data_IF_765516017479
#
_entry.id   IF_765516017479
#
_cell.length_a   1.000
_cell.length_b   1.000
_cell.length_c   1.000
_cell.angle_alpha   90.00
_cell.angle_beta   90.00
_cell.angle_gamma   90.00
#
_symmetry.space_group_name_H-M   'P 1'
#
loop_
_entity.id
_entity.type
_entity.pdbx_description
1 polymer ?
#
# COMPACT_ATOMS: atom_id res chain seq x y z
N UNK A 1 -0.75 3.52 -11.28
CA UNK A 1 -1.68 2.38 -11.70
C UNK A 1 -0.53 1.44 -12.34
N UNK A 2 0.04 0.25 -12.10
CA UNK A 2 0.38 -0.64 -12.46
C UNK A 2 0.13 -1.31 -14.10
N UNK A 3 0.92 -1.81 -14.75
CA UNK A 3 0.66 -2.48 -16.13
C UNK A 3 -0.70 -3.65 -15.91
N UNK A 4 -0.57 -4.35 -14.79
CA UNK A 4 -1.27 -5.16 -14.31
C UNK A 4 -2.95 -4.62 -14.31
N UNK A 5 -2.80 -3.62 -13.33
CA UNK A 5 -4.32 -3.16 -13.47
C UNK A 5 -4.97 -2.06 -14.45
N UNK A 6 -4.19 -1.80 -15.42
CA UNK A 6 -5.02 -1.27 -16.47
C UNK A 6 -5.03 -2.61 -17.60
N UNK A 7 -4.22 -3.62 -17.56
CA UNK A 7 -4.80 -4.70 -18.00
C UNK A 7 -6.64 -5.32 -17.17
N UNK A 8 -6.40 -5.08 -15.97
CA UNK A 8 -7.55 -5.75 -15.36
C UNK A 8 -9.33 -4.88 -15.86
N UNK A 9 -9.03 -3.54 -15.46
CA UNK A 9 -9.66 -2.60 -16.29
C UNK A 9 -10.09 -2.25 -17.48
N UNK A 10 -9.33 -2.95 -18.45
CA UNK A 10 -9.79 -3.19 -19.89
C UNK A 10 -9.91 -4.56 -19.92
N UNK A 11 -10.07 -5.68 -19.01
CA UNK A 11 -10.88 -7.02 -19.24
C UNK A 11 -9.39 -7.77 -20.76
N UNK A 12 -8.27 -7.14 -20.53
CA UNK A 12 -7.40 -7.54 -21.14
C UNK A 12 -6.39 -8.64 -20.90
N UNK A 13 -6.15 -9.67 -21.52
CA UNK A 13 -5.19 -10.66 -20.85
C UNK A 13 -3.69 -10.45 -21.78
N UNK A 14 -2.91 -10.81 -20.39
CA UNK A 14 -1.25 -10.54 -20.78
C UNK A 14 -0.62 -10.69 -22.42
N UNK A 15 -1.35 -12.27 -22.56
CA UNK A 15 -1.07 -12.85 -24.22
C UNK A 15 -1.28 -11.55 -25.12
N UNK A 16 -3.01 -11.10 -25.22
CA UNK A 16 -3.49 -10.10 -26.01
C UNK A 16 -2.56 -8.86 -25.84
N UNK A 17 -2.30 -8.71 -24.71
CA UNK A 17 -1.01 -7.27 -24.57
C UNK A 17 0.24 -7.63 -25.75
N UNK A 18 0.91 -8.52 -25.52
CA UNK A 18 2.39 -9.17 -26.65
C UNK A 18 1.72 -8.63 -27.15
N UNK A 19 0.41 -9.81 -27.96
CA UNK A 19 0.31 -9.62 -29.21
C UNK A 19 0.15 -8.32 -29.91
N UNK A 20 -0.90 -7.66 -29.61
CA UNK A 20 -0.96 -6.04 -29.76
C UNK A 20 -0.11 -5.53 -29.85
N UNK A 21 0.77 -4.78 -28.85
CA UNK A 21 2.45 -4.83 -28.78
C UNK A 21 3.63 -4.97 -29.59
N UNK A 22 3.47 -5.91 -29.59
CA UNK A 22 4.30 -6.55 -30.67
C UNK A 22 5.83 -6.80 -29.89
N UNK A 23 5.36 -6.61 -28.35
CA UNK A 23 6.46 -7.16 -26.79
C UNK A 23 6.39 -8.45 -27.18
N UNK A 24 7.62 -9.16 -26.52
CA UNK A 24 7.64 -10.83 -26.85
C UNK A 24 6.93 -11.12 -25.57
N UNK A 25 5.81 -12.05 -25.25
CA UNK A 25 5.44 -12.11 -24.17
C UNK A 25 6.08 -12.58 -22.89
N UNK A 26 6.99 -13.68 -23.12
CA UNK A 26 8.15 -13.46 -21.88
C UNK A 26 8.12 -12.07 -21.00
N UNK A 27 8.33 -11.30 -21.86
CA UNK A 27 9.07 -9.63 -20.93
C UNK A 27 7.51 -9.03 -20.69
N UNK A 28 6.55 -9.39 -21.75
CA UNK A 28 5.40 -8.72 -21.23
C UNK A 28 4.74 -9.29 -19.45
N UNK A 29 4.74 -10.55 -19.82
CA UNK A 29 4.44 -11.72 -18.99
C UNK A 29 5.59 -11.39 -17.11
N UNK A 30 6.66 -11.15 -17.43
CA UNK A 30 7.74 -10.55 -16.16
C UNK A 30 6.98 -9.15 -15.57
N UNK A 31 7.12 -8.06 -16.91
CA UNK A 31 6.59 -6.89 -16.40
C UNK A 31 5.57 -6.96 -15.47
N UNK A 32 4.30 -8.07 -15.89
CA UNK A 32 3.29 -7.61 -15.16
C UNK A 32 3.48 -8.82 -13.96
N UNK A 33 4.34 -9.83 -13.77
CA UNK A 33 4.30 -10.66 -12.43
C UNK A 33 5.51 -9.38 -11.94
N UNK A 34 5.47 -8.53 -11.86
CA UNK A 34 6.93 -7.77 -11.40
C UNK A 34 8.48 -8.76 -11.04
N UNK A 35 8.42 -9.36 -12.12
CA UNK A 35 9.77 -10.06 -12.06
C UNK A 35 10.39 -9.13 -12.72
N UNK A 36 9.90 -8.27 -13.84
CA UNK A 36 10.96 -7.45 -14.54
C UNK A 36 10.40 -5.91 -14.39
N UNK A 37 11.85 -5.38 -14.03
CA UNK A 37 10.84 -3.32 -13.63
C UNK A 37 11.11 -2.79 -14.80
N UNK A 38 9.31 -2.24 -15.28
CA UNK A 38 9.43 -1.51 -16.40
C UNK A 38 10.31 -0.11 -16.74
N UNK A 39 10.78 0.57 -15.61
CA UNK A 39 11.60 1.81 -15.94
C UNK A 39 13.16 1.22 -16.03
N UNK A 40 13.28 -0.03 -16.08
CA UNK A 40 14.65 -0.76 -16.90
C UNK A 40 14.33 -1.34 -18.37
N UNK A 41 13.11 -1.42 -18.41
CA UNK A 41 12.97 -1.78 -20.09
C UNK A 41 13.37 -0.54 -20.98
N UNK A 42 13.72 -0.82 -22.78
CA UNK A 42 13.96 -0.12 -23.48
C UNK A 42 12.73 0.98 -23.56
N UNK A 43 13.03 2.00 -23.97
CA UNK A 43 11.46 3.22 -24.28
C UNK A 43 10.73 2.76 -25.04
N UNK A 44 11.30 2.04 -26.53
CA UNK A 44 10.57 1.21 -27.54
C UNK A 44 9.57 0.47 -27.12
N UNK A 45 9.92 -0.64 -25.80
CA UNK A 45 9.10 -1.40 -24.91
C UNK A 45 8.13 -0.61 -24.44
N UNK A 46 8.43 0.01 -23.73
CA UNK A 46 7.52 1.11 -22.90
C UNK A 46 6.38 1.85 -23.57
N UNK A 47 7.28 2.50 -24.88
CA UNK A 47 6.17 3.09 -26.09
C UNK A 47 5.08 2.34 -26.41
N UNK A 48 5.36 0.93 -26.97
CA UNK A 48 4.36 -0.39 -27.42
C UNK A 48 3.47 -0.19 -26.13
N UNK A 49 3.84 -0.92 -25.17
CA UNK A 49 2.91 -1.21 -24.22
C UNK A 49 2.11 0.00 -23.70
N UNK A 50 2.24 0.94 -23.66
CA UNK A 50 1.25 2.24 -23.36
C UNK A 50 0.61 2.61 -24.27
N UNK A 51 0.60 2.75 -25.77
CA UNK A 51 -0.07 2.82 -27.01
C UNK A 51 -1.06 1.89 -27.23
N UNK A 52 -0.95 0.48 -26.51
CA UNK A 52 -1.99 -1.16 -26.73
C UNK A 52 -3.01 -0.32 -25.45
N UNK A 53 -2.14 0.01 -24.13
CA UNK A 53 -3.09 0.19 -23.07
C UNK A 53 -3.68 1.70 -23.32
N UNK A 54 -3.50 2.41 -24.25
CA UNK A 54 -3.93 4.12 -24.53
C UNK A 54 -3.88 4.96 -22.93
N UNK A 55 -2.45 4.49 -22.83
CA UNK A 55 -2.06 5.73 -21.58
C UNK A 55 -0.95 6.48 -22.56
N UNK A 56 -0.06 7.60 -21.60
CA UNK A 56 1.15 8.09 -21.70
C UNK A 56 2.39 7.03 -21.05
N UNK A 57 3.22 7.07 -21.52
CA UNK A 57 4.61 6.86 -21.26
C UNK A 57 4.90 7.12 -19.75
N UNK A 58 4.62 8.36 -19.39
CA UNK A 58 4.87 9.51 -17.72
C UNK A 58 3.66 8.43 -17.70
N UNK A 59 2.60 7.99 -17.79
CA UNK A 59 1.56 7.47 -16.73
C UNK A 59 1.79 6.21 -16.18
N UNK A 60 2.57 5.30 -16.86
CA UNK A 60 2.92 4.12 -16.97
C UNK A 60 4.17 3.94 -16.15
N UNK A 61 4.65 5.33 -16.24
CA UNK A 61 6.05 5.24 -15.81
C UNK A 61 6.28 5.82 -14.21
N UNK A 62 4.87 6.99 -13.88
CA UNK A 62 4.49 6.99 -12.56
C UNK A 62 5.00 6.74 -11.54
N UNK A 63 4.55 5.42 -11.79
CA UNK A 63 4.54 4.55 -10.44
C UNK A 63 5.70 4.00 -9.68
N UNK A 64 6.61 3.53 -11.00
CA UNK A 64 8.27 3.39 -10.93
C UNK A 64 8.97 4.43 -10.35
N UNK A 65 8.67 5.61 -10.43
CA UNK A 65 9.48 6.66 -9.84
C UNK A 65 8.34 7.77 -8.48
N UNK A 66 7.62 7.11 -8.27
CA UNK A 66 7.14 7.61 -6.93
C UNK A 66 7.98 7.36 -5.57
N UNK A 67 8.88 8.29 -5.30
CA UNK A 67 9.50 8.18 -3.85
C UNK A 67 9.10 8.11 -3.22
N UNK A 68 9.13 6.76 -2.55
CA UNK A 68 8.47 5.86 -1.44
C UNK A 68 8.87 7.20 -0.16
N UNK A 69 8.00 7.72 0.70
CA UNK A 69 8.50 8.63 1.98
C UNK A 69 8.72 7.59 3.12
N UNK A 70 9.15 8.23 4.18
CA UNK A 70 9.72 7.37 5.42
C UNK A 70 8.24 6.97 5.70
N UNK A 71 8.38 5.90 6.79
CA UNK A 71 7.16 5.34 7.09
C UNK A 71 6.26 6.75 8.04
N UNK A 72 6.97 7.30 8.78
CA UNK A 72 6.36 8.25 9.39
C UNK A 72 5.43 9.19 9.00
N UNK A 73 6.35 9.56 7.93
CA UNK A 73 5.60 11.08 7.03
C UNK A 73 4.24 10.30 6.46
N UNK A 74 4.15 8.99 6.14
CA UNK A 74 3.09 8.20 5.36
C UNK A 74 2.20 8.12 6.57
N UNK A 75 2.25 7.57 7.76
CA UNK A 75 1.09 7.58 8.58
C UNK A 75 1.13 8.98 8.91
N UNK A 76 1.42 10.11 9.08
CA UNK A 76 1.19 11.48 9.62
C UNK A 76 0.24 11.87 8.24
N UNK A 77 0.56 11.16 6.89
CA UNK A 77 -0.53 11.80 5.99
C UNK A 77 -1.80 11.13 5.83
N UNK A 78 -1.52 9.88 6.21
CA UNK A 78 -2.60 9.10 6.44
C UNK A 78 -3.81 9.35 7.58
N UNK A 79 -3.03 9.68 8.51
CA UNK A 79 -3.94 9.93 9.94
C UNK A 79 -4.49 12.08 9.95
N UNK A 80 -3.74 12.27 8.90
CA UNK A 80 -4.39 13.93 8.45
C UNK A 80 -5.84 13.90 7.66
N UNK A 81 -5.31 12.72 6.37
CA UNK A 81 -6.22 12.47 5.86
C UNK A 81 -7.73 11.95 6.10
N UNK A 82 -7.83 11.24 7.35
CA UNK A 82 -8.95 10.72 8.06
C UNK A 82 -9.29 11.78 9.24
N UNK A 83 -8.77 12.76 9.66
CA UNK A 83 -8.87 13.96 10.07
C UNK A 83 -9.88 14.50 9.20
N UNK A 84 -9.10 14.63 8.12
CA UNK A 84 -9.76 16.41 7.30
C UNK A 84 -11.28 15.75 6.55
N UNK A 85 -11.18 14.36 5.95
CA UNK A 85 -12.43 13.88 5.03
C UNK A 85 -13.23 13.25 6.07
N UNK A 86 -12.81 12.97 7.28
CA UNK A 86 -13.65 12.40 8.08
C UNK A 86 -13.92 10.56 8.16
N UNK A 87 -14.52 10.02 9.22
CA UNK A 87 -14.50 8.22 8.77
C UNK A 87 -15.59 7.74 7.95
N UNK A 88 -16.38 8.18 7.48
CA UNK A 88 -16.98 7.07 6.16
C UNK A 88 -16.24 7.71 4.97
N UNK A 89 -16.24 8.85 4.83
CA UNK A 89 -15.19 9.90 3.28
C UNK A 89 -14.23 8.68 3.40
N UNK A 90 -13.56 8.87 4.42
CA UNK A 90 -11.97 7.77 4.85
C UNK A 90 -12.40 6.60 4.17
N UNK A 91 -13.04 5.85 4.54
CA UNK A 91 -13.08 4.24 4.14
C UNK A 91 -13.70 4.65 2.96
N UNK A 92 -14.85 4.96 2.03
CA UNK A 92 -15.37 4.80 0.55
C UNK A 92 -13.80 5.82 -0.28
N UNK A 93 -13.45 6.59 0.02
CA UNK A 93 -11.70 6.82 -0.72
C UNK A 93 -11.34 5.91 -0.99
N UNK A 94 -11.03 5.42 0.57
CA UNK A 94 -9.55 4.25 0.31
C UNK A 94 -10.02 3.20 0.15
N UNK A 95 -11.49 2.83 0.17
CA UNK A 95 -11.76 1.52 -0.76
C UNK A 95 -11.57 1.36 -2.54
N UNK A 96 -12.37 2.86 -2.76
CA UNK A 96 -12.53 3.12 -4.32
C UNK A 96 -10.93 3.45 -4.71
N UNK A 97 -10.24 3.61 -4.36
CA UNK A 97 -9.16 4.10 -4.73
C UNK A 97 -7.70 2.53 -4.92
N UNK A 98 -8.20 1.47 -4.11
CA UNK A 98 -7.37 0.40 -4.70
C UNK A 98 -6.01 0.35 -3.96
N UNK A 99 -5.56 1.74 -3.13
CA UNK A 99 -4.83 1.85 -2.61
C UNK A 99 -3.46 0.77 -1.52
N UNK A 100 -4.38 0.39 -1.05
CA UNK A 100 -3.89 -1.41 -0.29
C UNK A 100 -3.02 -2.22 -1.33
N UNK A 101 -4.31 -2.45 -2.49
CA UNK A 101 -2.84 -3.24 -3.02
C UNK A 101 -2.40 -2.88 -4.15
N UNK A 102 -2.47 -1.70 -4.45
CA UNK A 102 -0.94 -0.87 -4.81
C UNK A 102 0.01 -1.06 -3.92
N UNK A 103 -0.12 -0.62 -2.97
CA UNK A 103 1.11 -1.04 -1.97
C UNK A 103 1.59 -2.40 -1.44
N UNK A 104 0.60 -3.11 -1.91
CA UNK A 104 0.99 -4.86 -1.47
C UNK A 104 1.75 -5.08 -3.06
N UNK A 105 1.32 -4.66 -3.71
CA UNK A 105 1.77 -5.30 -5.52
C UNK A 105 3.55 -4.28 -5.81
N UNK A 106 3.53 -3.16 -4.74
CA UNK A 106 4.60 -2.66 -4.67
C UNK A 106 6.15 -3.22 -3.69
N UNK A 107 5.25 -4.10 -3.01
CA UNK A 107 6.16 -4.70 -1.67
C UNK A 107 5.99 -4.02 -0.40
N UNK A 108 5.22 -2.38 -0.55
CA UNK A 108 5.33 -1.79 0.95
C UNK A 108 4.25 -1.93 1.76
N UNK A 109 4.89 -3.61 2.19
CA UNK A 109 4.06 -4.21 3.40
C UNK A 109 4.16 -3.29 4.77
N UNK A 110 4.80 -2.21 5.27
CA UNK A 110 4.36 -1.29 6.26
C UNK A 110 3.14 -0.74 6.00
N UNK A 111 3.24 0.32 4.74
CA UNK A 111 2.03 1.25 4.39
C UNK A 111 0.44 0.48 3.94
N UNK A 112 1.32 -0.46 2.97
CA UNK A 112 -0.37 -1.34 2.99
C UNK A 112 -0.74 -2.15 3.96
N UNK A 113 -0.26 -2.47 5.25
CA UNK A 113 -0.69 -3.29 6.50
C UNK A 113 -1.14 -1.96 7.26
N UNK A 114 -0.36 -0.90 7.25
CA UNK A 114 -0.83 -0.06 8.43
C UNK A 114 -2.36 0.94 7.66
N UNK A 115 -2.91 0.95 6.38
CA UNK A 115 -3.56 1.62 5.47
C UNK A 115 -5.05 0.32 6.25
N UNK A 116 -4.69 -0.89 6.05
CA UNK A 116 -5.87 -1.73 6.26
C UNK A 116 -5.88 -1.66 7.71
N UNK A 117 -5.28 -1.76 8.51
CA UNK A 117 -5.01 -1.77 10.24
C UNK A 117 -6.23 -0.42 9.85
N UNK A 118 -6.02 0.57 8.98
CA UNK A 118 -6.44 1.95 9.65
C UNK A 118 -8.10 1.56 9.14
N UNK A 119 -8.29 1.39 7.93
CA UNK A 119 -9.68 0.71 7.56
C UNK A 119 -10.45 -0.18 8.62
N UNK A 120 -10.06 -0.88 8.91
CA UNK A 120 -10.30 -2.06 9.73
C UNK A 120 -10.45 -1.41 11.02
N UNK A 121 -9.97 -0.86 11.61
CA UNK A 121 -10.35 0.41 12.71
C UNK A 121 -11.42 1.18 12.86
N UNK A 122 -11.14 1.66 11.64
CA UNK A 122 -12.66 3.21 11.40
C UNK A 122 -13.88 2.09 10.90
N UNK A 123 -13.62 1.21 10.70
CA UNK A 123 -14.77 0.35 10.35
C UNK A 123 -15.29 -0.51 11.73
N UNK A 124 -14.44 -0.98 12.27
CA UNK A 124 -15.10 -1.18 13.87
C UNK A 124 -16.04 -0.16 14.67
N UNK A 125 -15.12 0.99 14.39
CA UNK A 125 -15.28 2.20 15.05
C UNK A 125 -16.75 3.01 14.80
N UNK A 126 -17.29 2.65 13.29
CA UNK A 126 -18.35 3.30 12.87
C UNK A 126 -19.37 1.99 12.24
N UNK A 127 -19.15 0.44 13.09
CA UNK A 127 -20.18 -0.56 12.66
C UNK A 127 -20.33 -1.04 11.14
N UNK A 128 -19.27 -0.44 10.87
CA UNK A 128 -19.13 -0.96 9.32
C UNK A 128 -18.67 -2.27 8.79
N UNK A 129 -19.48 -3.16 7.76
CA UNK A 129 -18.51 -4.27 7.96
C UNK A 129 -17.38 -4.31 7.06
N UNK A 130 -16.54 -5.41 7.43
CA UNK A 130 -15.27 -5.35 6.88
C UNK A 130 -15.05 -6.11 5.39
N UNK A 131 -14.55 -5.14 4.76
CA UNK A 131 -14.30 -5.62 3.38
C UNK A 131 -13.69 -6.85 2.87
N UNK A 132 -14.25 -7.99 2.33
CA UNK A 132 -13.49 -9.29 1.74
C UNK A 132 -12.72 -9.19 1.45
N UNK A 133 -12.41 -8.28 0.60
CA UNK A 133 -11.42 -8.30 -0.52
C UNK A 133 -10.06 -8.29 -0.20
N UNK A 134 -10.15 -8.03 1.32
CA UNK A 134 -8.77 -7.89 1.57
C UNK A 134 -8.49 -9.01 3.06
N UNK A 135 -9.28 -9.95 2.56
CA UNK A 135 -9.09 -11.36 3.36
C UNK A 135 -7.93 -11.95 3.69
N UNK A 136 -7.14 -12.20 2.57
CA UNK A 136 -5.90 -12.47 2.11
C UNK A 136 -5.01 -11.80 2.90
N UNK A 137 -4.90 -10.25 2.70
CA UNK A 137 -3.99 -9.56 3.13
C UNK A 137 -4.24 -9.52 4.94
N UNK A 138 -5.38 -9.25 5.32
CA UNK A 138 -5.36 -9.81 6.79
C UNK A 138 -4.99 -11.06 7.78
N UNK A 139 -3.94 -12.03 6.61
CA UNK A 139 -3.40 -12.90 7.49
C UNK A 139 -1.67 -12.83 7.81
N UNK A 140 -1.32 -11.49 7.01
CA UNK A 140 -0.26 -11.23 6.52
C UNK A 140 0.49 -10.73 8.45
N UNK A 141 1.53 -10.55 8.33
CA UNK A 141 2.27 -9.91 9.55
C UNK A 141 3.52 -9.53 9.32
N UNK A 142 4.13 -8.46 9.85
CA UNK A 142 5.02 -7.90 9.69
C UNK A 142 6.24 -8.58 10.74
N UNK A 143 7.67 -9.06 9.97
CA UNK A 143 8.22 -9.84 10.80
C UNK A 143 8.79 -9.23 11.79
N UNK A 144 9.45 -7.96 11.82
CA UNK A 144 10.01 -7.10 12.75
C UNK A 144 8.69 -5.62 13.17
N UNK A 145 8.38 -6.02 14.74
CA UNK A 145 7.49 -5.24 14.87
C UNK A 145 8.11 -3.13 14.86
N UNK A 146 7.09 -3.19 14.53
CA UNK A 146 7.11 -1.22 14.15
C UNK A 146 6.20 -0.45 15.00
N UNK A 147 7.32 0.71 16.36
CA UNK A 147 7.35 0.84 17.41
C UNK A 147 6.79 2.77 16.88
N UNK A 148 6.37 3.67 17.02
CA UNK A 148 6.54 4.93 17.12
C UNK A 148 8.07 5.45 17.30
N UNK A 149 8.71 6.43 16.54
CA UNK A 149 9.64 6.76 17.05
C UNK A 149 9.90 7.55 18.29
N UNK A 150 8.83 8.11 18.49
CA UNK A 150 8.60 8.49 20.39
C UNK A 150 9.39 7.16 21.59
N UNK A 151 8.44 6.39 21.28
CA UNK A 151 8.23 5.23 22.04
C UNK A 151 10.03 4.43 22.05
N UNK A 152 10.11 4.42 20.32
CA UNK A 152 11.70 3.61 20.53
C UNK A 152 12.69 4.97 21.25
N UNK A 153 12.49 5.82 21.21
CA UNK A 153 13.24 6.70 21.70
C UNK A 153 13.43 6.47 23.10
N UNK A 154 12.43 6.94 23.90
CA UNK A 154 11.65 6.16 25.08
C UNK A 154 12.71 4.69 25.86
N UNK A 155 12.46 3.88 25.07
CA UNK A 155 13.16 2.52 25.68
C UNK A 155 14.66 2.52 25.50
N UNK A 156 15.31 3.32 24.41
CA UNK A 156 16.61 3.69 24.32
C UNK A 156 17.22 4.62 25.53
N UNK A 157 16.76 5.50 25.75
CA UNK A 157 17.08 6.35 27.03
C UNK A 157 16.65 5.73 28.33
N UNK A 158 15.41 5.23 28.29
CA UNK A 158 15.72 4.24 29.53
C UNK A 158 16.11 3.11 29.73
N UNK A 159 17.22 2.77 28.89
CA UNK A 159 17.95 1.28 28.19
C UNK A 159 17.15 0.07 28.99
N UNK A 160 15.96 0.35 28.51
CA UNK A 160 14.95 -0.74 28.77
C UNK A 160 13.87 -1.24 28.18
N UNK A 161 13.23 -2.31 28.10
CA UNK A 161 11.77 -2.45 27.09
C UNK A 161 10.80 -2.36 27.82
N UNK A 162 10.59 -1.92 28.92
CA UNK A 162 9.20 -1.12 29.77
C UNK A 162 8.57 -0.47 28.49
N UNK A 163 9.06 0.49 28.14
CA UNK A 163 8.19 1.58 27.50
C UNK A 163 7.47 0.75 26.10
N UNK A 164 8.33 -0.29 25.18
CA UNK A 164 7.98 -1.46 24.36
C UNK A 164 7.03 -1.90 25.03
N UNK A 165 6.92 -2.50 25.68
CA UNK A 165 5.72 -3.80 26.29
C UNK A 165 4.40 -2.89 26.21
N UNK A 166 4.83 -1.42 27.20
CA UNK A 166 3.33 -0.50 27.65
C UNK A 166 2.89 -0.23 26.18
N UNK A 167 3.71 -0.45 25.24
CA UNK A 167 3.21 0.56 24.07
C UNK A 167 2.36 -0.80 23.28
N UNK A 168 2.93 -1.88 23.15
CA UNK A 168 2.26 -3.02 22.51
C UNK A 168 1.29 -3.32 23.62
N UNK A 169 0.80 -3.00 24.84
CA UNK A 169 -0.49 -3.30 25.67
C UNK A 169 -1.52 -2.42 25.45
N UNK A 170 -0.90 -1.35 25.24
CA UNK A 170 -1.86 0.05 24.42
C UNK A 170 -2.52 0.32 23.42
N UNK A 171 -2.08 -0.89 22.56
CA UNK A 171 -1.48 -0.59 21.02
C UNK A 171 -3.00 -1.12 20.72
N UNK A 172 -4.25 -0.30 19.93
CA UNK A 172 -4.82 -0.75 18.78
C UNK A 172 -4.97 -1.79 17.91
N UNK A 173 -6.06 -3.03 18.39
CA UNK A 173 -5.73 -3.91 18.31
C UNK A 173 -5.69 -4.55 16.53
N UNK A 174 -6.59 -3.83 15.51
CA UNK A 174 -6.47 -3.74 14.60
C UNK A 174 -4.84 -3.60 13.91
N UNK A 175 -3.80 -2.43 14.23
CA UNK A 175 -2.31 -2.54 14.05
C UNK A 175 -1.97 -3.52 14.69
N UNK A 176 -1.83 -4.09 15.90
CA UNK A 176 -1.09 -5.06 16.72
C UNK A 176 -1.42 -6.35 15.65
N UNK A 177 -2.24 -6.52 15.04
CA UNK A 177 -2.32 -7.71 14.44
C UNK A 177 -1.11 -7.82 13.11
N UNK A 178 -1.31 -6.86 12.63
CA UNK A 178 0.27 -6.62 11.71
C UNK A 178 1.36 -6.64 12.06
N UNK A 179 1.17 -6.55 13.35
CA UNK A 179 2.99 -5.95 14.10
C UNK A 179 3.29 -4.59 13.97
N UNK A 180 2.14 -3.75 14.04
CA UNK A 180 2.15 -2.36 14.08
C UNK A 180 2.07 -1.68 15.49
N UNK A 181 2.74 -0.99 15.89
CA UNK A 181 2.59 -0.48 17.63
C UNK A 181 1.76 0.53 17.19
N UNK A 182 0.76 0.78 17.57
CA UNK A 182 -0.19 2.04 17.19
C UNK A 182 -1.15 2.22 18.38
N UNK A 183 -1.24 3.51 19.05
CA UNK A 183 -1.95 3.75 20.74
C UNK A 183 -3.01 4.88 19.74
N UNK A 184 -2.77 5.54 19.38
CA UNK A 184 -3.81 7.37 18.58
C UNK A 184 -3.39 7.36 17.24
N UNK A 185 -4.49 7.09 16.51
CA UNK A 185 -4.45 7.45 15.02
C UNK A 185 -5.31 9.31 14.37
N UNK A 186 -5.69 9.74 15.78
CA UNK A 186 -7.26 10.64 15.29
C UNK A 186 -6.38 12.09 15.51
N UNK A 187 -5.47 11.93 16.74
CA UNK A 187 -4.90 13.59 17.54
C UNK A 187 -3.60 13.52 16.84
N UNK A 188 -3.61 14.38 15.19
CA UNK A 188 -2.50 14.94 14.94
C UNK A 188 -2.14 16.04 15.03
N UNK A 189 -1.22 16.46 15.60
CA UNK A 189 -0.50 17.89 15.77
C UNK A 189 0.08 18.28 14.70
#
# INVERSE_FOLDING_TARGET
MTVQQKLQERNMSIYRLAKESHVPYATVNDICNSKAQLEKCTAETIYRIAQVLKVSMEELLAPCFELRSSFENYKSAICHRLKEQGDIAFLIDTLESNEIRTYYERKWFPECLYLLAMVDYISRENDVPLDSEYDDLRHLRLETPLYPASVRAMAAAANSDIPLRAAESASIPEFRKFNIIENEVRNVI
#
